data_IF_284467153233
#
_entry.id   IF_284467153233
#
_cell.length_a   1.000
_cell.length_b   1.000
_cell.length_c   1.000
_cell.angle_alpha   90.00
_cell.angle_beta   90.00
_cell.angle_gamma   90.00
#
_symmetry.space_group_name_H-M   'P 1'
#
loop_
_entity.id
_entity.type
_entity.pdbx_description
1 polymer ?
#
# COMPACT_ATOMS: atom_id res chain seq x y z
N UNK A 1 -60.76 -5.76 -24.82
CA UNK A 1 -59.45 -6.46 -24.56
C UNK A 1 -58.40 -5.07 -24.29
N UNK A 2 -57.83 -4.70 -23.12
CA UNK A 2 -57.03 -3.32 -22.29
C UNK A 2 -55.80 -4.15 -22.25
N UNK A 3 -54.99 -3.67 -23.32
CA UNK A 3 -53.11 -4.65 -23.14
C UNK A 3 -52.21 -3.35 -22.06
N UNK A 4 -52.11 -3.78 -20.87
CA UNK A 4 -51.33 -2.79 -20.15
C UNK A 4 -50.11 -3.40 -20.39
N UNK A 5 -49.03 -1.99 -20.99
CA UNK A 5 -48.15 -2.25 -21.23
C UNK A 5 -46.90 -1.67 -19.96
N UNK A 6 -46.49 -2.88 -18.89
CA UNK A 6 -45.61 -2.20 -17.81
C UNK A 6 -44.75 -1.61 -18.06
N UNK A 7 -44.30 -0.95 -18.39
CA UNK A 7 -42.59 -0.10 -18.40
C UNK A 7 -42.07 -0.45 -17.02
N UNK A 8 -40.85 -1.37 -17.19
CA UNK A 8 -39.69 -1.85 -16.47
C UNK A 8 -38.91 -0.64 -16.55
N UNK A 9 -39.03 0.11 -15.25
CA UNK A 9 -37.71 1.38 -15.00
C UNK A 9 -36.38 0.61 -14.12
N UNK A 10 -35.59 0.32 -15.32
CA UNK A 10 -34.03 0.39 -14.85
C UNK A 10 -33.65 0.90 -13.99
N UNK A 11 -33.57 1.16 -12.83
CA UNK A 11 -33.13 2.10 -11.83
C UNK A 11 -31.21 1.68 -12.49
N UNK A 12 -30.80 2.33 -13.19
CA UNK A 12 -29.12 2.09 -13.42
C UNK A 12 -28.39 2.54 -12.13
N UNK A 13 -27.72 1.76 -10.92
CA UNK A 13 -26.99 2.27 -10.25
C UNK A 13 -25.72 2.66 -10.50
N UNK A 14 -25.81 3.94 -10.62
CA UNK A 14 -24.45 4.24 -11.01
C UNK A 14 -22.96 4.10 -10.10
N UNK A 15 -22.07 2.94 -10.14
CA UNK A 15 -21.05 2.61 -9.54
C UNK A 15 -20.47 3.75 -9.02
N UNK A 16 -20.24 4.20 -7.85
CA UNK A 16 -19.56 5.51 -7.35
C UNK A 16 -18.42 4.99 -7.52
N UNK A 17 -17.21 5.78 -7.89
CA UNK A 17 -16.01 6.01 -8.08
C UNK A 17 -15.37 5.51 -6.72
N UNK A 18 -14.71 4.82 -6.52
CA UNK A 18 -13.45 4.89 -5.21
C UNK A 18 -13.02 6.17 -5.16
N UNK A 19 -12.73 6.67 -4.22
CA UNK A 19 -12.03 8.13 -3.91
C UNK A 19 -11.12 7.89 -4.06
N UNK A 20 -10.14 8.67 -4.86
CA UNK A 20 -8.69 8.76 -5.13
C UNK A 20 -8.15 8.12 -4.22
N UNK A 21 -6.55 8.04 -3.96
CA UNK A 21 -6.08 7.07 -3.07
C UNK A 21 -5.21 8.69 -2.72
N UNK A 22 -4.91 8.59 -1.19
CA UNK A 22 -3.97 10.06 -0.73
C UNK A 22 -2.76 10.49 -1.26
N UNK A 23 -2.93 11.48 -1.11
CA UNK A 23 -1.41 11.79 -2.33
C UNK A 23 -0.25 11.50 -1.12
N UNK A 24 0.68 10.97 -1.90
CA UNK A 24 1.60 10.39 -1.71
C UNK A 24 3.22 11.63 -1.26
N UNK A 25 3.64 11.01 -0.31
CA UNK A 25 4.98 11.87 0.54
C UNK A 25 5.73 12.26 -0.35
N UNK A 26 6.04 13.93 0.22
CA UNK A 26 7.27 14.46 -0.28
C UNK A 26 8.42 13.90 -0.69
N UNK A 27 9.15 13.25 -1.63
CA UNK A 27 10.16 12.98 -1.43
C UNK A 27 10.32 11.31 -1.41
N UNK A 28 9.13 10.56 -2.19
CA UNK A 28 8.87 9.24 -2.55
C UNK A 28 8.18 8.83 -3.32
N UNK A 29 8.65 7.77 -4.21
CA UNK A 29 7.84 7.52 -4.94
C UNK A 29 7.87 5.71 -5.63
N UNK A 30 6.23 5.66 -5.31
CA UNK A 30 6.32 4.24 -5.43
C UNK A 30 6.05 3.64 -7.25
N UNK A 31 6.49 2.89 -6.88
CA UNK A 31 6.49 2.17 -8.85
C UNK A 31 5.86 0.66 -8.75
N UNK A 32 4.79 0.30 -8.92
CA UNK A 32 3.82 -0.60 -9.30
C UNK A 32 4.32 -1.69 -9.93
N UNK A 33 5.17 -2.69 -9.77
CA UNK A 33 5.61 -4.03 -10.23
C UNK A 33 5.00 -4.57 -11.11
N UNK A 34 4.49 -5.54 -10.19
CA UNK A 34 3.52 -6.83 -10.40
C UNK A 34 2.27 -6.70 -9.58
N UNK A 35 1.07 -7.53 -10.08
CA UNK A 35 -0.31 -7.46 -9.12
C UNK A 35 -0.69 -8.81 -9.38
N UNK A 36 -1.00 -10.13 -8.72
CA UNK A 36 -2.42 -10.75 -9.37
C UNK A 36 -2.88 -11.37 -8.30
N UNK A 37 -4.07 -11.79 -8.36
CA UNK A 37 -4.63 -12.69 -7.66
C UNK A 37 -4.05 -14.14 -6.85
N UNK A 38 -4.16 -13.86 -6.03
CA UNK A 38 -4.26 -15.70 -4.98
C UNK A 38 -5.08 -16.42 -4.89
N UNK A 39 -4.68 -17.47 -4.95
CA UNK A 39 -5.36 -19.11 -4.57
C UNK A 39 -6.01 -18.91 -3.52
N UNK A 40 -5.79 -17.84 -2.28
CA UNK A 40 -6.73 -17.82 -1.54
C UNK A 40 -7.91 -16.65 -2.03
N UNK A 41 -9.03 -17.58 -1.48
CA UNK A 41 -10.05 -16.25 -2.44
C UNK A 41 -10.32 -15.13 -1.51
N UNK A 42 -10.66 -13.87 -1.96
CA UNK A 42 -10.40 -12.57 -1.28
C UNK A 42 -8.90 -12.03 -1.42
N UNK A 43 -8.01 -12.84 -1.48
CA UNK A 43 -6.94 -12.25 -1.44
C UNK A 43 -6.25 -11.50 -2.86
N UNK A 44 -4.97 -10.57 -2.64
CA UNK A 44 -4.51 -10.54 -3.84
C UNK A 44 -2.86 -9.97 -3.53
N UNK A 45 -1.79 -10.50 -4.34
CA UNK A 45 -0.40 -9.78 -4.00
C UNK A 45 0.08 -8.74 -5.21
N UNK A 46 1.11 -7.62 -4.07
CA UNK A 46 1.24 -6.48 -4.87
C UNK A 46 2.87 -6.21 -4.75
N UNK A 47 3.58 -6.36 -5.67
CA UNK A 47 5.08 -5.66 -5.32
C UNK A 47 5.64 -4.99 -6.02
N UNK A 48 6.14 -3.79 -5.36
CA UNK A 48 6.20 -2.39 -5.99
C UNK A 48 7.41 -2.29 -4.73
N UNK A 49 8.12 -1.22 -5.95
CA UNK A 49 9.59 -0.62 -5.12
C UNK A 49 8.95 0.86 -4.88
N UNK A 50 9.61 0.96 -3.56
CA UNK A 50 9.54 2.48 -3.17
C UNK A 50 10.74 3.24 -2.92
N UNK A 51 10.87 4.26 -3.58
CA UNK A 51 12.18 5.13 -3.22
C UNK A 51 11.71 6.42 -2.54
N UNK A 52 13.07 6.68 -1.97
CA UNK A 52 13.02 7.85 -0.74
C UNK A 52 14.27 8.54 -0.93
N UNK A 53 14.09 9.53 -1.59
CA UNK A 53 15.24 10.89 -1.11
C UNK A 53 16.02 10.99 0.02
N UNK A 54 16.68 11.64 0.07
CA UNK A 54 17.90 11.49 1.63
C UNK A 54 16.91 12.86 2.45
N UNK A 55 16.55 11.97 3.62
CA UNK A 55 15.22 12.81 4.22
C UNK A 55 14.22 12.67 4.57
N UNK A 56 13.50 11.39 3.24
CA UNK A 56 11.81 11.54 2.64
C UNK A 56 11.41 10.77 3.73
N UNK A 57 10.35 11.11 4.12
CA UNK A 57 9.44 9.53 5.22
C UNK A 57 8.36 9.66 4.88
N UNK A 58 8.01 8.29 5.02
CA UNK A 58 6.77 8.12 4.67
C UNK A 58 5.54 7.86 6.17
N UNK A 59 4.95 8.59 6.45
CA UNK A 59 4.53 8.80 7.68
C UNK A 59 3.63 7.37 7.88
N UNK A 60 3.27 7.87 9.24
CA UNK A 60 2.78 6.53 10.06
C UNK A 60 1.45 6.07 9.14
N UNK A 61 1.24 4.68 8.78
CA UNK A 61 0.23 4.05 8.04
C UNK A 61 -0.10 2.80 8.52
N UNK A 62 -1.20 2.19 7.80
CA UNK A 62 -1.18 0.46 8.14
C UNK A 62 -1.62 0.17 7.05
N UNK A 63 -1.73 -1.38 6.12
CA UNK A 63 -2.08 -1.65 5.18
C UNK A 63 -3.24 -2.77 5.97
N UNK A 64 -4.30 -2.77 5.06
CA UNK A 64 -5.07 -4.35 5.43
C UNK A 64 -3.95 -5.40 4.28
N UNK A 65 -3.08 -6.16 4.81
CA UNK A 65 -2.49 -7.19 4.59
C UNK A 65 -0.97 -7.21 5.09
N UNK A 66 -0.61 -8.21 4.67
CA UNK A 66 0.83 -8.02 5.40
C UNK A 66 1.76 -7.75 4.71
N UNK A 67 2.70 -6.56 5.11
CA UNK A 67 4.01 -6.74 3.80
C UNK A 67 5.18 -7.39 4.22
N UNK A 68 5.98 -7.88 2.66
CA UNK A 68 7.11 -8.23 3.19
C UNK A 68 8.35 -7.49 2.63
N UNK A 69 9.02 -6.61 3.41
CA UNK A 69 10.45 -5.46 2.93
C UNK A 69 11.86 -6.27 2.48
N UNK A 70 12.47 -5.93 1.65
CA UNK A 70 13.46 -5.94 1.13
C UNK A 70 14.45 -4.46 0.75
N UNK A 71 15.59 -4.18 1.42
CA UNK A 71 16.09 -3.15 1.42
C UNK A 71 16.73 -3.19 0.16
N UNK A 72 16.33 -2.20 -0.83
CA UNK A 72 17.21 -2.52 -2.00
C UNK A 72 18.50 -1.83 -1.73
N UNK A 73 18.35 -0.61 -1.40
CA UNK A 73 19.60 0.55 -1.63
C UNK A 73 19.42 1.47 -0.06
N UNK A 74 20.63 2.05 0.08
CA UNK A 74 20.70 3.38 1.19
C UNK A 74 20.12 2.49 2.64
N UNK A 75 19.84 3.25 3.33
CA UNK A 75 19.51 3.41 4.78
C UNK A 75 18.34 3.66 4.93
N UNK A 76 17.24 3.20 5.33
CA UNK A 76 16.27 3.23 5.89
C UNK A 76 15.96 3.25 7.63
N UNK A 77 14.96 3.99 8.35
CA UNK A 77 14.76 3.62 9.53
C UNK A 77 13.21 3.55 9.64
N UNK A 78 12.68 2.28 10.30
CA UNK A 78 11.49 2.07 9.77
C UNK A 78 11.19 1.95 11.71
N UNK A 79 10.33 2.30 11.80
CA UNK A 79 8.79 2.49 13.26
C UNK A 79 7.94 1.71 12.85
N UNK A 80 7.47 0.29 13.97
CA UNK A 80 6.92 -0.54 13.71
C UNK A 80 6.47 -1.08 14.90
N UNK A 81 4.61 -0.67 15.29
CA UNK A 81 4.48 -0.66 16.54
C UNK A 81 5.00 -0.04 17.27
N UNK A 82 5.39 0.55 16.73
CA UNK A 82 6.49 2.02 18.23
C UNK A 82 8.20 1.52 18.44
N UNK A 83 8.53 0.44 17.48
CA UNK A 83 9.68 0.30 18.05
C UNK A 83 10.25 0.25 16.57
N UNK A 84 11.72 1.51 16.79
CA UNK A 84 12.61 1.98 15.65
C UNK A 84 13.53 0.80 15.44
N UNK A 85 14.12 0.31 14.09
CA UNK A 85 14.88 -0.25 13.51
C UNK A 85 15.63 0.18 12.19
N UNK A 86 16.85 -0.19 12.43
CA UNK A 86 17.47 0.83 11.20
C UNK A 86 17.81 -0.38 10.29
N UNK A 87 17.48 -0.43 8.90
CA UNK A 87 17.83 -1.53 7.97
C UNK A 87 18.36 -0.93 6.80
N UNK A 88 19.98 -1.62 6.32
CA UNK A 88 20.21 -1.54 5.09
C UNK A 88 20.24 -1.93 3.88
N UNK A 89 20.70 -2.20 2.81
CA UNK A 89 20.94 -2.84 1.11
C UNK A 89 21.09 -4.41 1.92
N UNK A 90 20.02 -5.05 1.28
CA UNK A 90 20.24 -6.29 2.17
C UNK A 90 19.26 -6.91 3.53
N UNK A 91 18.79 -6.00 3.96
CA UNK A 91 18.30 -6.47 4.83
C UNK A 91 16.60 -6.48 4.50
N UNK A 92 15.73 -7.31 5.09
CA UNK A 92 14.60 -7.28 5.53
C UNK A 92 14.12 -7.27 6.86
N UNK A 93 12.64 -7.21 6.38
CA UNK A 93 11.42 -6.78 7.74
C UNK A 93 10.15 -7.63 7.13
N UNK A 94 9.42 -7.32 8.09
CA UNK A 94 7.97 -8.14 8.13
C UNK A 94 7.16 -7.25 8.99
N UNK A 95 5.97 -6.99 8.36
CA UNK A 95 5.14 -5.83 9.10
C UNK A 95 3.84 -6.34 9.03
N UNK A 96 3.24 -7.10 9.85
CA UNK A 96 2.07 -7.76 9.84
C UNK A 96 0.95 -7.31 9.45
N UNK A 97 -0.28 -7.63 9.34
CA UNK A 97 -1.45 -6.87 8.66
C UNK A 97 -2.03 -5.73 9.80
N UNK A 98 -1.93 -4.77 9.25
CA UNK A 98 -2.84 -3.52 9.79
C UNK A 98 -1.81 -3.32 11.60
N UNK A 99 -0.83 -3.62 10.85
CA UNK A 99 0.11 -3.22 12.08
C UNK A 99 0.76 -1.39 11.69
N UNK A 100 0.64 -0.32 12.63
CA UNK A 100 0.91 0.75 12.38
C UNK A 100 2.51 0.51 12.10
N UNK A 101 2.99 1.30 10.64
CA UNK A 101 4.39 1.67 10.82
C UNK A 101 5.02 2.77 9.89
N UNK A 102 5.77 3.30 9.97
CA UNK A 102 6.60 4.42 8.94
C UNK A 102 8.18 3.85 8.42
N UNK A 103 8.53 4.65 7.55
CA UNK A 103 9.90 4.84 7.48
C UNK A 103 10.28 6.25 6.79
N UNK A 104 11.56 6.32 7.08
CA UNK A 104 12.37 7.34 6.96
C UNK A 104 14.00 6.81 6.01
N UNK A 105 14.21 7.71 5.28
CA UNK A 105 15.71 7.67 4.89
C UNK A 105 16.57 8.55 5.75
N UNK A 106 17.50 7.64 6.54
CA UNK A 106 18.24 8.63 7.70
C UNK A 106 19.82 8.58 6.56
N UNK A 107 19.49 8.21 5.49
CA UNK A 107 21.01 8.26 4.78
C UNK A 107 21.14 9.56 4.07
N UNK A 108 22.81 9.80 3.49
CA UNK A 108 22.86 11.04 3.03
C UNK A 108 22.55 10.80 1.10
N UNK A 109 22.10 9.25 0.62
CA UNK A 109 22.32 8.84 -0.82
C UNK A 109 20.15 8.37 -0.59
N UNK A 110 20.31 8.25 -1.88
CA UNK A 110 18.51 7.80 -2.41
C UNK A 110 18.87 6.35 -1.46
N UNK A 111 17.70 5.81 -1.11
CA UNK A 111 17.52 4.78 -0.49
C UNK A 111 15.89 4.09 -1.37
N UNK A 112 16.02 2.60 -1.16
CA UNK A 112 14.77 2.18 -2.07
C UNK A 112 14.74 0.53 -1.30
N UNK A 113 13.27 0.29 -1.08
CA UNK A 113 12.96 -0.91 -0.75
C UNK A 113 12.01 -1.34 -1.57
N UNK A 114 12.79 -3.04 -1.68
CA UNK A 114 11.19 -3.78 -2.58
C UNK A 114 10.23 -4.05 -1.26
N UNK A 115 8.94 -3.49 -1.60
CA UNK A 115 7.58 -4.00 -0.63
C UNK A 115 6.54 -4.82 -1.74
N UNK A 116 7.02 -6.35 -1.04
CA UNK A 116 5.58 -7.03 -1.16
C UNK A 116 4.22 -7.64 -0.40
N UNK A 117 3.61 -7.32 -1.01
CA UNK A 117 2.04 -6.66 -0.18
C UNK A 117 1.52 -8.05 -0.13
N UNK A 118 0.64 -8.73 0.73
CA UNK A 118 -0.37 -9.67 0.76
C UNK A 118 -1.59 -9.40 1.23
N UNK A 119 -2.50 -8.87 0.59
CA UNK A 119 -3.94 -8.24 0.75
C UNK A 119 -4.89 -8.73 0.43
N UNK A 120 -6.00 -8.07 1.20
CA UNK A 120 -7.53 -8.19 0.79
C UNK A 120 -7.83 -7.29 -0.44
N UNK A 121 -8.38 -7.79 -1.10
CA UNK A 121 -9.08 -7.38 -2.23
C UNK A 121 -9.78 -6.27 -1.94
N UNK A 122 -9.98 -5.11 -2.85
CA UNK A 122 -11.64 -4.39 -2.62
C UNK A 122 -10.95 -3.28 -1.59
N UNK A 123 -9.93 -3.48 -0.70
CA UNK A 123 -9.76 -2.12 0.44
C UNK A 123 -8.36 -1.16 0.15
N UNK A 124 -8.64 -0.04 0.35
CA UNK A 124 -7.13 0.78 0.08
C UNK A 124 -6.11 0.45 0.57
N UNK A 125 -5.23 0.24 0.12
CA UNK A 125 -3.30 -0.08 0.20
C UNK A 125 -2.93 0.98 1.27
N UNK A 126 -3.20 1.78 1.79
CA UNK A 126 -2.32 2.87 2.66
C UNK A 126 -3.99 3.81 3.15
N UNK A 127 -3.58 3.21 4.91
CA UNK A 127 -4.76 4.22 5.37
C UNK A 127 -3.84 4.51 6.46
N UNK A 128 -3.41 6.49 6.21
CA UNK A 128 -2.43 6.84 7.18
C UNK A 128 -3.26 7.11 8.50
N UNK A 129 -2.35 6.92 9.80
CA UNK A 129 -2.22 7.16 10.93
C UNK A 129 -2.18 8.60 11.91
N UNK A 130 -2.96 8.79 12.44
CA UNK A 130 -2.92 10.70 13.26
C UNK A 130 -1.72 9.80 14.52
#
# INVERSE_FOLDING_TARGET
>A
MFSLIGAIILLGGAAEAAPPPPPRPAGTTRTDLQRHDLSVRGSETLQARVDFAPGASFPRHKHPGDEIIYVLSGTLEYEVAGKLVTLKAGDVLFVPYGTVHAARNVGSTPAAELATYVLEKGKPLTEYVK
#
